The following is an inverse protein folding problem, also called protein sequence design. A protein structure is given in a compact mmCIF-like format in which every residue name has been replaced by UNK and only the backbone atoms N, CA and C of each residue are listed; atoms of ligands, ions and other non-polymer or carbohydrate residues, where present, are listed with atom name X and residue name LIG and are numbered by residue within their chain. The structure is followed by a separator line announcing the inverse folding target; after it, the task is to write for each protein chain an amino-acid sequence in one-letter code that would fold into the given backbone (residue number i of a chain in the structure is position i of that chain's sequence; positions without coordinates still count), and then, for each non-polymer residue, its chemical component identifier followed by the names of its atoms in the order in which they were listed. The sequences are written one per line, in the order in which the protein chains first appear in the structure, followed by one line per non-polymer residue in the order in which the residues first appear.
data_IF_795551371617
#
_entry.id   IF_795551371617
#
_cell.length_a   1.000
_cell.length_b   1.000
_cell.length_c   1.000
_cell.angle_alpha   90.00
_cell.angle_beta   90.00
_cell.angle_gamma   90.00
#
_symmetry.space_group_name_H-M   'P 1'
#
loop_
_entity.id
_entity.type
_entity.pdbx_description
1 polymer ?
#
# COMPACT_ATOMS: atom_id res chain seq x y z
N UNK A 1 15.98 -13.19 10.11
CA UNK A 1 14.38 -13.50 10.03
C UNK A 1 13.96 -12.33 10.00
N UNK A 2 13.86 -11.69 8.59
CA UNK A 2 12.81 -10.67 7.75
C UNK A 2 11.45 -11.28 7.85
N UNK A 3 10.33 -11.15 8.86
CA UNK A 3 9.34 -11.77 8.52
C UNK A 3 8.69 -11.26 7.34
N UNK A 4 8.56 -12.41 6.48
CA UNK A 4 7.81 -11.82 5.39
C UNK A 4 6.24 -11.71 4.99
N UNK A 5 6.07 -11.95 6.36
CA UNK A 5 4.54 -11.63 6.71
C UNK A 5 3.85 -10.86 6.70
N UNK A 6 4.70 -9.60 7.71
CA UNK A 6 4.03 -8.85 8.47
C UNK A 6 4.19 -7.55 6.78
N UNK A 7 2.34 -7.14 7.72
CA UNK A 7 1.77 -5.85 7.13
C UNK A 7 1.52 -4.58 8.44
N UNK A 8 1.79 -3.70 8.14
CA UNK A 8 1.71 -2.82 9.52
C UNK A 8 -0.13 -2.59 10.42
N UNK A 9 -0.90 -2.70 8.75
CA UNK A 9 -2.19 -2.84 9.29
C UNK A 9 -3.02 -4.21 8.17
N UNK A 10 -3.86 -5.00 9.20
CA UNK A 10 -5.01 -5.54 8.56
C UNK A 10 -5.82 -5.40 8.91
N UNK A 11 -6.84 -5.27 8.54
CA UNK A 11 -8.41 -5.36 8.49
C UNK A 11 -9.36 -6.09 7.75
N UNK A 12 -10.45 -6.78 8.41
CA UNK A 12 -11.43 -6.92 7.80
C UNK A 12 -12.49 -6.39 8.53
N UNK A 13 -13.54 -6.31 7.37
CA UNK A 13 -15.09 -5.76 7.13
C UNK A 13 -15.75 -6.65 6.25
N UNK A 14 -16.86 -7.31 6.99
CA UNK A 14 -18.40 -7.85 6.00
C UNK A 14 -17.21 -9.01 5.10
N UNK A 15 -16.55 -10.05 5.78
CA UNK A 15 -15.72 -10.48 4.44
C UNK A 15 -14.51 -9.55 3.36
N UNK A 16 -14.60 -8.73 3.55
CA UNK A 16 -13.43 -7.84 2.75
C UNK A 16 -12.58 -7.43 3.77
N UNK A 17 -11.15 -7.83 3.42
CA UNK A 17 -9.93 -7.83 4.09
C UNK A 17 -9.25 -6.25 3.37
N UNK A 18 -8.35 -6.06 4.20
CA UNK A 18 -7.71 -4.40 3.92
C UNK A 18 -6.23 -4.67 4.31
N UNK A 19 -5.57 -4.96 3.37
CA UNK A 19 -4.04 -4.80 3.67
C UNK A 19 -3.17 -3.22 3.32
N UNK A 20 -2.65 -2.86 4.72
CA UNK A 20 -2.52 -1.11 4.76
C UNK A 20 -0.93 -1.56 5.23
N UNK A 21 -0.59 -0.73 4.08
CA UNK A 21 1.27 -0.22 4.70
C UNK A 21 1.38 1.49 5.36
N UNK A 22 1.97 1.39 6.15
CA UNK A 22 1.61 2.87 7.07
C UNK A 22 2.98 3.75 6.47
N UNK A 23 3.24 4.67 6.03
CA UNK A 23 4.06 5.69 5.91
C UNK A 23 4.52 6.46 6.45
N UNK A 24 5.21 7.02 7.50
CA UNK A 24 6.09 8.07 8.37
C UNK A 24 6.61 8.84 8.30
N UNK A 25 7.47 9.34 9.12
CA UNK A 25 8.82 10.65 8.50
C UNK A 25 9.74 9.70 8.43
N UNK A 26 10.09 9.63 6.75
CA UNK A 26 11.32 9.23 6.61
C UNK A 26 12.29 10.33 6.26
N UNK A 27 13.56 10.00 6.45
CA UNK A 27 14.73 11.18 6.19
C UNK A 27 14.85 10.95 4.88
N UNK A 28 13.98 10.46 4.01
CA UNK A 28 14.51 10.12 2.38
C UNK A 28 12.90 10.14 1.79
N UNK A 29 12.22 11.27 1.38
CA UNK A 29 10.75 10.96 1.39
C UNK A 29 10.52 10.68 -0.09
N UNK A 30 9.94 9.33 -0.32
CA UNK A 30 9.55 8.04 -1.30
C UNK A 30 10.55 6.79 -1.41
N UNK A 31 11.36 7.12 -0.58
CA UNK A 31 11.92 5.55 -0.50
C UNK A 31 11.20 4.73 0.25
N UNK A 32 10.59 5.12 1.41
CA UNK A 32 9.70 4.49 2.04
C UNK A 32 8.59 3.45 1.26
N UNK A 33 7.62 4.17 0.60
CA UNK A 33 6.74 4.42 -0.47
C UNK A 33 6.78 3.62 -1.21
N UNK A 34 8.08 3.62 -2.23
CA UNK A 34 8.47 2.22 -3.20
C UNK A 34 7.99 0.88 -2.36
N UNK A 35 9.30 1.01 -1.25
CA UNK A 35 9.09 -0.18 -0.46
C UNK A 35 7.88 -0.77 -0.04
N UNK A 36 6.83 -0.10 0.46
CA UNK A 36 5.19 -0.21 1.14
C UNK A 36 4.74 -0.29 -0.28
N UNK A 37 4.79 0.10 -1.45
CA UNK A 37 4.14 -0.43 -2.82
C UNK A 37 4.34 -1.24 -3.15
N UNK A 38 5.77 -2.15 -3.08
CA UNK A 38 6.15 -3.32 -3.14
C UNK A 38 5.85 -4.49 -2.42
N UNK A 39 5.86 -3.80 -1.34
CA UNK A 39 4.67 -5.46 -0.56
C UNK A 39 3.70 -4.98 -0.53
N UNK A 40 2.61 -4.30 -0.70
CA UNK A 40 1.41 -4.73 -1.16
C UNK A 40 1.27 -5.14 -2.17
N UNK A 41 2.17 -5.29 -3.61
CA UNK A 41 2.07 -5.60 -4.70
C UNK A 41 2.63 -7.07 -4.42
N UNK A 42 3.37 -7.75 -3.57
CA UNK A 42 3.38 -8.96 -3.53
C UNK A 42 2.12 -9.67 -2.48
N UNK A 43 1.60 -9.10 -1.93
CA UNK A 43 0.27 -9.93 -1.84
C UNK A 43 -0.94 -9.89 -2.14
N UNK A 44 -1.09 -9.15 -3.41
CA UNK A 44 -1.87 -9.70 -4.27
C UNK A 44 -2.18 -10.74 -4.85
N UNK A 45 -3.37 -11.14 -5.00
CA UNK A 45 -3.53 -12.89 -5.26
C UNK A 45 -3.15 -12.73 -6.78
N UNK A 46 -3.12 -13.88 -7.41
CA UNK A 46 -2.59 -13.76 -9.08
C UNK A 46 -3.77 -13.76 -9.82
N UNK A 47 -5.01 -13.83 -9.05
CA UNK A 47 -6.47 -13.83 -9.58
C UNK A 47 -7.00 -12.81 -8.70
N UNK A 48 -7.72 -11.54 -9.79
CA UNK A 48 -8.06 -10.42 -8.92
C UNK A 48 -9.56 -10.50 -7.89
N UNK A 49 -9.55 -10.64 -6.48
CA UNK A 49 -10.09 -10.83 -5.65
C UNK A 49 -10.93 -9.52 -5.18
N UNK A 50 -11.99 -9.33 -5.37
CA UNK A 50 -12.91 -8.05 -5.05
C UNK A 50 -13.28 -7.73 -3.14
N UNK A 51 -12.62 -9.43 -2.73
CA UNK A 51 -12.87 -9.01 -1.63
C UNK A 51 -11.83 -9.08 -0.70
N UNK A 52 -10.72 -8.17 -1.66
CA UNK A 52 -9.68 -7.95 -0.78
C UNK A 52 -8.98 -6.04 -1.45
N UNK A 53 -8.30 -5.63 -0.47
CA UNK A 53 -8.41 -3.87 -0.81
C UNK A 53 -7.08 -3.87 -0.25
N UNK A 54 -6.67 -3.04 -0.99
CA UNK A 54 -4.74 -2.42 -0.67
C UNK A 54 -4.63 -0.88 -0.52
N UNK A 55 -4.16 -0.26 0.68
CA UNK A 55 -4.07 1.44 0.69
C UNK A 55 -2.64 1.43 1.28
N UNK A 56 -2.37 2.59 0.73
CA UNK A 56 -1.12 3.05 1.44
C UNK A 56 -1.24 4.00 2.36
N UNK A 57 -1.34 4.26 3.31
CA UNK A 57 -1.65 5.27 4.50
C UNK A 57 -0.48 6.29 4.52
N UNK A 58 -0.59 7.21 4.28
CA UNK A 58 0.31 8.42 4.37
C UNK A 58 -0.05 9.76 5.05
N UNK A 59 0.56 10.62 5.50
CA UNK A 59 0.64 11.95 6.25
C UNK A 59 -0.55 12.63 5.40
N UNK A 60 -1.38 13.53 5.84
CA UNK A 60 -1.83 14.40 5.11
C UNK A 60 -1.04 15.72 4.95
N UNK A 61 -0.06 15.56 4.24
CA UNK A 61 0.64 17.04 3.78
C UNK A 61 1.18 16.73 2.29
N UNK A 62 1.10 17.86 1.63
CA UNK A 62 1.14 17.71 0.04
C UNK A 62 1.92 16.87 -0.51
N UNK A 63 3.64 17.07 0.21
CA UNK A 63 4.57 16.17 0.01
C UNK A 63 4.41 14.56 0.42
N UNK A 64 3.86 14.35 1.09
CA UNK A 64 3.25 12.88 1.08
C UNK A 64 2.20 12.17 0.58
N UNK A 65 1.47 13.10 -0.11
CA UNK A 65 0.12 12.83 -1.00
C UNK A 65 1.07 12.62 -2.61
N UNK A 66 2.03 13.95 -2.68
CA UNK A 66 2.67 13.85 -4.12
C UNK A 66 3.74 12.07 -4.48
N UNK A 67 4.13 12.05 -3.45
CA UNK A 67 5.14 10.46 -3.28
C UNK A 67 4.30 8.99 -3.19
N UNK A 68 3.21 9.69 -2.53
CA UNK A 68 2.22 8.31 -2.78
C UNK A 68 1.79 7.75 -4.31
N UNK A 69 1.84 8.89 -5.63
CA UNK A 69 1.55 8.18 -6.22
C UNK A 69 2.85 8.05 -7.72
N UNK A 70 4.30 7.61 -6.85
CA UNK A 70 4.88 7.32 -7.31
C UNK A 70 4.89 6.25 -8.47
N UNK A 71 4.59 4.85 -7.98
CA UNK A 71 4.41 3.86 -8.77
C UNK A 71 3.51 4.47 -9.79
N UNK A 72 3.77 3.34 -11.13
CA UNK A 72 3.31 3.44 -12.30
C UNK A 72 1.74 3.46 -12.31
N UNK A 73 1.14 4.26 -12.83
CA UNK A 73 -0.68 4.74 -12.70
C UNK A 73 -1.04 3.04 -12.82
N UNK A 74 -0.83 2.05 -14.03
CA UNK A 74 -1.47 0.77 -13.86
C UNK A 74 -0.94 -0.45 -12.87
N UNK A 75 -0.27 -0.25 -11.82
CA UNK A 75 0.60 -0.62 -10.40
C UNK A 75 -0.79 0.39 -9.29
N UNK A 76 -1.25 1.44 -9.42
CA UNK A 76 -2.38 2.00 -8.59
C UNK A 76 -3.81 1.38 -9.02
N UNK A 77 -3.92 1.56 -10.43
CA UNK A 77 -4.95 0.75 -10.83
C UNK A 77 -5.42 -0.84 -10.44
N UNK A 78 -3.95 -1.62 -10.35
CA UNK A 78 -4.04 -3.27 -10.51
C UNK A 78 -4.39 -3.08 -8.80
N UNK A 79 -3.70 -2.27 -7.58
CA UNK A 79 -4.18 -2.01 -6.13
C UNK A 79 -5.25 -1.39 -5.78
N UNK A 80 -5.80 -0.92 -6.90
CA UNK A 80 -7.34 -0.03 -6.73
C UNK A 80 -7.16 0.98 -5.75
N UNK A 81 -5.96 1.33 -6.12
CA UNK A 81 -5.90 3.10 -5.19
C UNK A 81 -5.94 4.37 -6.38
N UNK A 82 -7.08 4.69 -5.75
CA UNK A 82 -7.73 6.02 -6.64
C UNK A 82 -7.12 6.94 -5.44
N UNK A 83 -6.29 8.01 -5.74
CA UNK A 83 -6.01 9.37 -5.06
C UNK A 83 -6.98 10.40 -5.74
#
# INVERSE_FOLDING_TARGET
MTDSDVVDIIAEKDGHLLYAEVNGTSTVPGLDVDTATGQLVRRMPSEADQSVSFALVVRDEPRSVDVAVRAPQRILDLLGMAL
#
